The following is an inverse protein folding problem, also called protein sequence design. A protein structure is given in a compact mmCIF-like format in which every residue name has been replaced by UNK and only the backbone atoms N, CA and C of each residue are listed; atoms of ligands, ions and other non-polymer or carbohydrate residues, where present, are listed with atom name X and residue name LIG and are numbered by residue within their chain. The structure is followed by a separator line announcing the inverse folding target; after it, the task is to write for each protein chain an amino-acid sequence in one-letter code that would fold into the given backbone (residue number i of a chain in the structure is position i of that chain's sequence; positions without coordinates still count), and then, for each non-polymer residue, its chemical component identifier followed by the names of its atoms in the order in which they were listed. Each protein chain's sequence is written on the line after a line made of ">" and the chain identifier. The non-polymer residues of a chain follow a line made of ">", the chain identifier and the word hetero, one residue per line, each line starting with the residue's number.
data_IF_289049212127
#
_entry.id   IF_289049212127
#
_cell.length_a   1.000
_cell.length_b   1.000
_cell.length_c   1.000
_cell.angle_alpha   90.00
_cell.angle_beta   90.00
_cell.angle_gamma   90.00
#
_symmetry.space_group_name_H-M   'P 1'
#
loop_
_entity.id
_entity.type
_entity.pdbx_description
1 polymer ?
#
# COMPACT_ATOMS: atom_id res chain seq x y z
N UNK A 1 -11.43 24.41 -7.93
CA UNK A 1 -10.42 23.94 -8.27
C UNK A 1 -9.08 23.46 -7.40
N UNK A 2 -9.17 22.35 -6.69
CA UNK A 2 -8.52 22.04 -5.88
C UNK A 2 -7.57 21.93 -6.59
N UNK A 3 -5.82 22.46 -6.11
CA UNK A 3 -4.84 21.36 -6.64
C UNK A 3 -4.19 20.05 -5.86
N UNK A 4 -4.37 19.15 -7.13
CA UNK A 4 -3.66 18.17 -6.60
C UNK A 4 -2.21 18.25 -6.52
N UNK A 5 -1.80 18.43 -5.05
CA UNK A 5 -0.65 18.39 -4.60
C UNK A 5 -0.33 16.83 -4.74
N UNK A 6 0.50 16.39 -5.75
CA UNK A 6 1.58 15.53 -6.24
C UNK A 6 2.90 15.64 -5.29
N UNK A 7 3.05 14.98 -4.34
CA UNK A 7 3.53 14.89 -3.27
C UNK A 7 4.28 13.69 -3.32
N UNK A 8 3.79 12.69 -4.32
CA UNK A 8 4.60 11.60 -4.73
C UNK A 8 5.17 12.02 -6.62
N UNK A 9 5.95 12.16 -6.58
CA UNK A 9 6.77 13.01 -8.12
C UNK A 9 6.79 10.91 -8.35
N UNK A 10 6.86 10.92 -9.39
CA UNK A 10 7.40 9.62 -10.45
C UNK A 10 9.14 9.17 -9.65
N UNK A 11 9.22 8.06 -9.49
CA UNK A 11 10.65 7.53 -9.19
C UNK A 11 11.03 6.64 -10.28
N UNK A 12 12.40 6.53 -10.70
CA UNK A 12 13.03 6.29 -11.78
C UNK A 12 13.83 5.66 -11.46
N UNK A 13 14.18 4.30 -12.24
CA UNK A 13 15.67 3.82 -11.64
C UNK A 13 16.48 4.21 -12.96
N UNK A 14 18.07 4.49 -11.89
CA UNK A 14 19.37 4.98 -12.65
C UNK A 14 20.18 3.71 -12.03
N UNK A 15 20.83 2.90 -12.83
CA UNK A 15 21.70 1.54 -12.86
C UNK A 15 21.08 0.94 -11.78
N UNK A 16 21.56 0.88 -10.50
CA UNK A 16 21.68 0.09 -9.39
C UNK A 16 20.51 1.02 -8.37
N UNK A 17 20.00 2.37 -8.57
CA UNK A 17 19.19 2.97 -7.72
C UNK A 17 17.90 3.57 -7.79
N UNK A 18 17.35 3.83 -7.36
CA UNK A 18 16.19 4.45 -6.90
C UNK A 18 16.19 6.04 -7.17
N UNK A 19 15.64 6.87 -7.84
CA UNK A 19 15.61 8.52 -7.79
C UNK A 19 14.10 9.02 -8.26
N UNK A 20 14.08 10.09 -7.31
CA UNK A 20 12.75 11.17 -8.11
C UNK A 20 13.08 11.46 -8.93
N UNK A 21 12.38 11.55 -10.24
CA UNK A 21 12.16 11.97 -11.22
C UNK A 21 12.26 13.80 -11.38
N UNK A 22 11.93 14.36 -10.57
CA UNK A 22 11.75 15.82 -10.06
C UNK A 22 12.75 16.49 -9.61
N UNK A 23 13.63 15.62 -8.73
CA UNK A 23 14.46 16.63 -8.05
C UNK A 23 15.83 15.72 -7.99
N UNK A 24 16.10 14.49 -8.88
CA UNK A 24 17.19 13.88 -9.06
C UNK A 24 17.57 13.41 -7.74
N UNK A 25 17.61 13.46 -6.24
CA UNK A 25 17.74 12.90 -5.06
C UNK A 25 17.32 11.66 -5.04
N UNK A 26 18.28 10.49 -4.47
CA UNK A 26 18.23 9.32 -4.34
C UNK A 26 17.05 9.07 -3.94
N UNK A 27 15.85 8.21 -3.92
CA UNK A 27 14.86 7.21 -3.56
C UNK A 27 15.39 5.83 -2.38
N UNK A 28 15.40 6.55 -1.06
CA UNK A 28 15.26 5.25 -0.41
C UNK A 28 14.30 4.83 0.48
N UNK A 29 13.91 3.31 -0.19
CA UNK A 29 12.22 2.95 0.73
C UNK A 29 12.93 2.45 2.23
N UNK A 30 11.68 3.48 2.76
CA UNK A 30 11.46 3.56 3.99
C UNK A 30 10.41 2.73 4.15
N UNK A 31 10.00 1.09 3.79
CA UNK A 31 8.28 0.57 3.42
C UNK A 31 8.34 -0.30 5.33
N UNK A 32 6.43 -0.53 4.71
CA UNK A 32 6.37 -1.59 5.36
C UNK A 32 5.10 -2.40 4.35
N UNK A 33 5.56 -3.62 4.65
CA UNK A 33 4.34 -4.65 4.15
C UNK A 33 2.47 -4.99 5.05
N UNK A 34 2.05 -4.14 3.87
CA UNK A 34 0.25 -4.53 4.21
C UNK A 34 -0.24 -5.80 3.99
N UNK A 35 -0.45 -6.55 4.87
CA UNK A 35 -1.33 -8.07 4.76
C UNK A 35 -2.69 -7.51 5.09
N UNK A 36 -3.62 -7.65 3.85
CA UNK A 36 -4.91 -7.70 4.61
C UNK A 36 -6.23 -9.22 4.81
N UNK A 37 -5.20 -10.36 5.11
CA UNK A 37 -6.38 -11.34 5.01
C UNK A 37 -7.58 -11.23 6.99
N UNK A 38 -6.95 -10.45 7.73
CA UNK A 38 -8.41 -10.23 8.75
C UNK A 38 -7.44 -8.85 9.49
N UNK A 39 -7.99 -8.11 9.78
CA UNK A 39 -8.10 -7.28 10.52
C UNK A 39 -8.39 -7.14 11.95
N UNK A 40 -8.01 -6.97 12.76
CA UNK A 40 -7.99 -7.76 14.37
C UNK A 40 -8.43 -6.27 15.10
N UNK A 41 -9.34 -6.22 15.76
CA UNK A 41 -9.13 -4.73 17.01
C UNK A 41 -8.57 -5.27 17.86
N UNK A 42 -7.75 -4.47 18.57
CA UNK A 42 -7.24 -4.38 20.18
C UNK A 42 -7.96 -3.36 20.73
N UNK A 43 -8.50 -4.05 21.59
CA UNK A 43 -9.45 -3.11 22.40
C UNK A 43 -8.58 -3.88 24.18
N UNK A 44 -8.41 -2.89 24.90
CA UNK A 44 -7.34 -2.91 25.42
C UNK A 44 -6.53 -3.97 26.32
N UNK A 45 -5.46 -4.56 25.54
CA UNK A 45 -4.69 -5.71 24.98
C UNK A 45 -5.29 -6.90 24.51
N UNK A 46 -7.21 -7.21 24.34
CA UNK A 46 -6.98 -8.11 24.31
C UNK A 46 -7.93 -8.13 22.72
N UNK A 47 -7.19 -9.51 22.02
CA UNK A 47 -7.66 -9.64 20.33
C UNK A 47 -8.72 -10.13 20.05
N UNK A 48 -9.91 -9.38 19.24
CA UNK A 48 -10.84 -10.17 19.14
C UNK A 48 -11.31 -11.71 18.32
N UNK A 49 -11.96 -12.43 18.66
CA UNK A 49 -12.34 -13.78 18.36
C UNK A 49 -12.39 -13.78 16.77
N UNK A 50 -13.34 -12.83 16.26
CA UNK A 50 -13.44 -12.82 15.26
C UNK A 50 -12.80 -11.31 14.46
N UNK A 51 -12.34 -11.58 13.31
CA UNK A 51 -12.05 -10.29 12.10
C UNK A 51 -12.78 -9.18 12.37
N UNK A 52 -12.53 -8.10 12.43
CA UNK A 52 -13.47 -6.71 12.32
C UNK A 52 -13.57 -6.47 10.96
N UNK A 53 -12.84 -6.69 10.21
CA UNK A 53 -12.66 -6.70 8.88
C UNK A 53 -11.78 -7.82 8.05
N UNK A 54 -12.43 -8.36 7.23
CA UNK A 54 -11.68 -9.27 6.07
C UNK A 54 -11.65 -8.89 4.93
N UNK A 55 -10.54 -7.98 4.56
CA UNK A 55 -9.97 -7.45 3.50
C UNK A 55 -9.53 -7.99 2.50
N UNK A 56 -9.77 -8.21 1.56
CA UNK A 56 -8.77 -9.29 0.25
C UNK A 56 -8.02 -8.03 -0.28
N UNK A 57 -8.44 -6.86 -0.36
CA UNK A 57 -7.88 -5.68 -1.56
C UNK A 57 -7.77 -4.32 -0.19
N UNK A 58 -6.88 -3.87 0.60
CA UNK A 58 -6.83 -2.97 1.32
C UNK A 58 -6.73 -1.71 0.81
N UNK A 59 -6.30 -1.27 -0.41
CA UNK A 59 -5.81 -0.33 -1.48
C UNK A 59 -7.35 -0.18 -2.21
N UNK A 60 -8.65 -0.90 -1.95
CA UNK A 60 -9.77 -0.57 -2.92
C UNK A 60 -10.23 0.62 -1.79
N UNK A 61 -11.24 1.06 -2.45
CA UNK A 61 -11.88 2.98 -2.39
C UNK A 61 -12.64 2.66 -1.78
N UNK A 62 -13.33 1.08 -1.03
CA UNK A 62 -14.30 0.79 -0.06
C UNK A 62 -13.60 0.94 1.11
N UNK A 63 -11.87 0.33 1.62
CA UNK A 63 -11.59 0.69 2.58
C UNK A 63 -10.91 2.01 2.64
N UNK A 64 -10.98 2.92 2.02
CA UNK A 64 -10.60 4.41 2.10
C UNK A 64 -10.44 4.98 3.56
N UNK A 65 -11.45 4.80 3.87
CA UNK A 65 -11.78 5.38 5.21
C UNK A 65 -11.11 4.97 6.88
N UNK A 66 -10.59 3.30 6.58
CA UNK A 66 -9.89 2.86 7.32
C UNK A 66 -8.26 3.08 6.77
N UNK A 67 -8.19 3.20 5.81
CA UNK A 67 -6.81 3.35 5.31
C UNK A 67 -6.33 4.86 6.06
N UNK A 68 -7.02 5.80 5.49
CA UNK A 68 -7.11 7.16 5.74
C UNK A 68 -6.80 7.20 7.17
N UNK A 69 -8.07 6.97 8.34
CA UNK A 69 -7.66 7.52 9.42
C UNK A 69 -7.29 6.46 10.45
N UNK A 70 -6.97 4.74 10.18
CA UNK A 70 -6.50 4.33 10.73
C UNK A 70 -4.92 3.96 10.63
N UNK A 71 -4.17 3.58 9.18
CA UNK A 71 -3.57 2.95 9.06
C UNK A 71 -2.13 4.33 8.60
N UNK A 72 -2.77 5.34 7.48
CA UNK A 72 -1.73 6.25 7.04
C UNK A 72 -1.47 7.11 8.02
N UNK A 73 -2.33 7.40 9.96
CA UNK A 73 -1.88 7.92 10.70
C UNK A 73 -0.53 7.46 11.60
N UNK A 74 -0.52 5.79 11.56
CA UNK A 74 0.29 4.89 12.10
C UNK A 74 1.66 4.56 10.92
N UNK A 75 1.41 5.17 9.95
CA UNK A 75 2.50 5.43 8.44
C UNK A 75 3.60 6.38 9.48
N UNK A 76 2.74 7.56 8.86
CA UNK A 76 3.29 8.57 9.67
C UNK A 76 3.76 9.18 10.95
N UNK A 77 3.57 8.05 12.09
CA UNK A 77 4.09 8.67 13.10
C UNK A 77 5.66 8.12 13.06
N UNK A 78 5.01 6.46 11.80
CA UNK A 78 6.89 5.69 11.80
C UNK A 78 7.75 6.55 10.37
N UNK A 79 7.06 7.15 9.69
CA UNK A 79 8.18 8.15 8.84
C UNK A 79 8.33 6.98 7.94
N UNK A 80 6.97 6.28 7.31
CA UNK A 80 7.22 5.28 6.69
C UNK A 80 7.28 6.14 5.06
N UNK A 81 7.91 6.13 3.77
CA UNK A 81 7.84 6.38 2.73
C UNK A 81 6.82 5.53 1.61
N UNK A 82 7.06 4.33 1.84
CA UNK A 82 6.09 3.18 0.56
C UNK A 82 5.18 1.91 1.73
N UNK A 83 4.65 1.57 1.09
CA UNK A 83 4.11 0.52 1.60
C UNK A 83 3.89 -0.69 0.62
N UNK A 84 4.05 -1.83 0.75
CA UNK A 84 4.15 -3.38 0.12
C UNK A 84 2.45 -4.42 0.06
N UNK A 85 1.73 -3.82 -0.84
CA UNK A 85 0.71 -4.94 -0.58
C UNK A 85 1.06 -5.94 -1.74
N UNK A 86 0.50 -7.26 -1.37
CA UNK A 86 0.76 -8.37 -1.66
C UNK A 86 -0.18 -8.71 -2.70
N UNK A 87 -1.41 -8.37 -3.07
CA UNK A 87 -2.74 -8.23 -4.31
C UNK A 87 -3.28 -7.18 -3.89
N UNK A 88 -4.16 -6.82 -5.23
CA UNK A 88 -5.42 -5.82 -5.08
C UNK A 88 -6.05 -6.32 -6.16
N UNK A 89 -6.89 -6.45 -6.20
CA UNK A 89 -8.81 -6.53 -7.20
C UNK A 89 -8.70 -5.97 -7.97
N UNK A 90 -8.51 -5.85 -9.68
CA UNK A 90 -8.91 -4.90 -10.51
C UNK A 90 -9.76 -4.43 -10.99
N UNK A 91 -10.80 -5.42 -10.30
CA UNK A 91 -11.82 -4.57 -11.07
C UNK A 91 -12.64 -3.95 -9.49
N UNK A 92 -12.13 -3.54 -8.54
CA UNK A 92 -12.17 -2.05 -7.66
C UNK A 92 -11.71 -0.78 -7.90
N UNK A 93 -12.20 0.06 -7.52
CA UNK A 93 -11.38 1.64 -7.81
C UNK A 93 -10.32 1.52 -6.55
N UNK A 94 -9.25 1.81 -6.97
CA UNK A 94 -8.46 2.43 -6.13
C UNK A 94 -8.16 4.03 -6.08
N UNK A 95 -8.86 4.43 -6.76
CA UNK A 95 -8.31 6.22 -7.49
C UNK A 95 -8.23 7.40 -5.69
N UNK A 96 -9.57 6.75 -5.43
CA UNK A 96 -9.40 7.70 -4.00
C UNK A 96 -7.88 7.48 -2.91
N UNK A 97 -8.15 5.93 -2.54
CA UNK A 97 -7.18 5.32 -1.47
C UNK A 97 -5.74 5.70 -1.78
N UNK A 98 -5.18 5.69 -3.46
CA UNK A 98 -3.87 6.11 -3.87
C UNK A 98 -3.76 7.44 -3.97
N UNK A 99 -4.95 8.32 -4.04
CA UNK A 99 -4.61 9.64 -3.93
C UNK A 99 -4.44 10.34 -3.01
N UNK A 100 -5.14 9.97 -1.54
CA UNK A 100 -4.96 9.65 0.12
C UNK A 100 -3.84 9.54 0.41
N UNK A 101 -3.23 8.26 -0.27
CA UNK A 101 -1.43 8.24 -0.02
C UNK A 101 -0.68 9.42 -0.41
N UNK A 102 -0.57 9.34 -2.06
CA UNK A 102 -0.12 10.59 -2.15
C UNK A 102 0.07 11.44 -2.08
N UNK A 103 -0.95 12.27 -1.43
CA UNK A 103 -1.15 13.48 -0.71
C UNK A 103 -0.10 13.37 0.40
N UNK A 104 0.04 12.07 1.20
CA UNK A 104 0.85 11.69 2.00
C UNK A 104 1.84 11.57 1.99
N UNK A 105 2.60 11.80 0.79
CA UNK A 105 3.83 10.92 0.57
C UNK A 105 4.40 9.45 0.21
N UNK A 106 3.31 8.73 0.50
CA UNK A 106 3.34 7.16 0.69
C UNK A 106 3.54 6.57 -0.43
N UNK A 107 4.32 5.87 -1.02
CA UNK A 107 4.43 5.34 -2.75
C UNK A 107 3.95 3.41 -2.15
N UNK A 108 3.37 3.05 -3.47
CA UNK A 108 2.91 1.89 -3.01
C UNK A 108 4.05 0.91 -4.23
N UNK A 109 4.00 -0.48 -3.48
CA UNK A 109 4.92 -1.50 -4.33
C UNK A 109 3.61 -2.65 -4.11
N UNK A 110 3.24 -3.13 -5.71
CA UNK A 110 2.03 -4.30 -5.48
C UNK A 110 3.03 -5.34 -6.07
N UNK A 111 2.16 -6.43 -5.21
CA UNK A 111 2.12 -7.51 -6.06
C UNK A 111 1.49 -7.73 -7.07
N UNK A 112 1.81 -8.56 -8.24
CA UNK A 112 1.22 -8.79 -9.30
C UNK A 112 0.52 -10.78 -9.09
N UNK A 113 1.47 -11.22 -7.93
CA UNK A 113 0.82 -12.35 -8.25
C UNK A 113 -0.54 -12.50 -6.91
N UNK A 114 -1.35 -13.31 -7.33
CA UNK A 114 -2.56 -13.66 -6.58
C UNK A 114 -2.79 -14.98 -6.02
N UNK A 115 -3.33 -15.43 -5.23
CA UNK A 115 -3.26 -17.03 -4.32
C UNK A 115 -3.81 -17.41 -5.67
N UNK A 116 -4.69 -17.29 -6.48
CA UNK A 116 -5.15 -18.25 -7.56
C UNK A 116 -4.28 -17.93 -8.74
N UNK A 117 -3.98 -16.63 -9.16
CA UNK A 117 -2.96 -16.47 -10.18
C UNK A 117 -0.94 -16.17 -10.14
N UNK A 118 -0.37 -17.60 -9.64
CA UNK A 118 1.06 -17.26 -9.94
C UNK A 118 1.86 -18.44 -10.16
N UNK A 119 3.09 -18.07 -10.55
CA UNK A 119 3.87 -19.01 -10.93
C UNK A 119 3.89 -20.44 -9.85
N UNK A 120 3.56 -20.91 -10.57
CA UNK A 120 3.87 -22.24 -9.61
C UNK A 120 5.33 -22.86 -9.86
N UNK A 121 5.63 -22.51 -8.49
CA UNK A 121 7.51 -22.29 -7.62
C UNK A 121 6.99 -24.11 -7.80
N UNK A 122 6.47 -25.50 -8.08
CA UNK A 122 7.04 -26.43 -8.17
C UNK A 122 7.43 -27.11 -10.11
N UNK A 123 6.15 -26.45 -10.49
CA UNK A 123 6.37 -26.68 -11.83
C UNK A 123 6.52 -25.73 -13.45
N UNK A 124 6.85 -24.48 -12.81
CA UNK A 124 7.49 -23.49 -13.48
C UNK A 124 6.72 -22.77 -14.78
N UNK A 125 5.23 -23.49 -14.36
CA UNK A 125 4.27 -23.09 -15.29
C UNK A 125 3.81 -21.72 -14.99
N UNK A 126 3.33 -20.73 -16.05
CA UNK A 126 2.80 -19.37 -16.57
C UNK A 126 1.34 -19.48 -16.61
#
# INVERSE_FOLDING_TARGET
>A
MTKTTNNTPAIQVNGKAFECSKTGNRFIVRGVALSASAVYSMTKGVLSEKPVLEIDDILADQNHDFMKNTIMPALNDLNINCVRVYQVDPNNSHAKTMQALSDAGIYVMVGLATATYSVKQMTGEY
#
